data_IF_274699590939
#
_entry.id   IF_274699590939
#
_cell.length_a   1.000
_cell.length_b   1.000
_cell.length_c   1.000
_cell.angle_alpha   90.00
_cell.angle_beta   90.00
_cell.angle_gamma   90.00
#
_symmetry.space_group_name_H-M   'P 1'
#
loop_
_entity.id
_entity.type
_entity.pdbx_description
1 polymer ?
#
# COMPACT_ATOMS: atom_id res chain seq x y z
N UNK A 1 14.02 6.11 16.77
CA UNK A 1 12.83 5.64 15.69
C UNK A 1 11.73 7.24 15.98
N UNK A 2 11.08 7.83 15.60
CA UNK A 2 9.83 8.75 15.82
C UNK A 2 8.69 7.65 15.97
N UNK A 3 7.64 7.56 17.04
CA UNK A 3 6.79 6.53 17.18
C UNK A 3 5.49 6.63 15.82
N UNK A 4 6.01 7.26 15.34
CA UNK A 4 4.96 7.55 13.66
C UNK A 4 5.37 6.61 12.88
N UNK A 5 6.94 6.33 12.86
CA UNK A 5 7.40 5.79 11.94
C UNK A 5 7.32 4.36 12.46
N UNK A 6 7.24 4.11 13.62
CA UNK A 6 7.19 2.53 14.02
C UNK A 6 6.16 2.31 13.76
N UNK A 7 5.01 3.10 14.33
CA UNK A 7 3.57 2.58 13.65
C UNK A 7 3.43 2.70 12.28
N UNK A 8 3.97 3.35 11.22
CA UNK A 8 3.39 3.06 9.96
C UNK A 8 4.29 1.76 9.39
N UNK A 9 5.32 1.47 10.22
CA UNK A 9 6.17 0.06 9.74
C UNK A 9 5.31 -1.11 9.90
N UNK A 10 4.80 -1.16 11.32
CA UNK A 10 4.09 -1.71 11.53
C UNK A 10 2.86 -1.99 11.24
N UNK A 11 2.39 -0.85 10.36
CA UNK A 11 0.56 -1.38 9.67
C UNK A 11 1.42 -1.29 8.49
N UNK A 12 2.20 -1.26 7.73
CA UNK A 12 2.51 -2.11 7.10
C UNK A 12 3.43 -3.32 6.78
N UNK A 13 3.63 -4.10 7.45
CA UNK A 13 4.25 -5.12 7.87
C UNK A 13 2.60 -5.80 7.69
N UNK A 14 2.14 -5.74 8.61
CA UNK A 14 0.35 -6.12 8.91
C UNK A 14 -0.31 -6.06 7.22
N UNK A 15 0.01 -4.89 6.50
CA UNK A 15 -0.94 -4.93 5.11
C UNK A 15 -0.36 -5.93 4.26
N UNK A 16 1.02 -6.53 4.59
CA UNK A 16 1.72 -7.28 3.60
C UNK A 16 1.68 -8.86 3.84
N UNK A 17 0.90 -9.27 5.24
CA UNK A 17 0.73 -10.41 5.75
C UNK A 17 -0.52 -10.85 4.46
N UNK A 18 0.19 -12.62 4.94
CA UNK A 18 -1.31 -13.47 4.38
C UNK A 18 -2.36 -13.43 4.79
N UNK A 19 -3.38 -13.49 4.28
CA UNK A 19 -5.11 -13.44 5.15
C UNK A 19 -4.69 -14.79 5.83
N UNK A 20 -4.21 -15.47 6.29
CA UNK A 20 -4.20 -16.18 7.01
C UNK A 20 -3.28 -16.55 7.92
N UNK A 21 -2.44 -15.35 8.19
CA UNK A 21 -1.84 -14.89 9.32
C UNK A 21 -2.31 -13.32 10.04
N UNK A 22 -3.76 -13.39 9.38
CA UNK A 22 -4.39 -11.98 9.89
C UNK A 22 -4.11 -10.80 9.28
N UNK A 23 -3.64 -11.08 7.99
CA UNK A 23 -3.36 -9.90 7.08
C UNK A 23 -4.65 -9.27 6.35
N UNK A 24 -4.87 -8.24 5.42
CA UNK A 24 -6.06 -7.84 5.18
C UNK A 24 -6.75 -8.57 3.96
N UNK A 25 -7.98 -8.42 3.89
CA UNK A 25 -8.01 -8.85 1.89
C UNK A 25 -7.59 -8.69 1.08
N UNK A 26 -6.81 -9.58 0.37
CA UNK A 26 -6.25 -8.97 -0.74
C UNK A 26 -6.78 -7.77 -1.87
N UNK A 27 -8.38 -7.66 -1.65
CA UNK A 27 -9.11 -6.85 -2.58
C UNK A 27 -8.76 -5.38 -1.96
N UNK A 28 -8.74 -5.39 -0.15
CA UNK A 28 -8.84 -4.33 -0.12
C UNK A 28 -7.07 -3.21 -0.01
N UNK A 29 -6.51 -4.09 -0.23
CA UNK A 29 -5.01 -3.95 -0.55
C UNK A 29 -4.81 -3.31 -2.40
N UNK A 30 -5.76 -4.00 -3.23
CA UNK A 30 -5.47 -3.30 -4.28
C UNK A 30 -6.35 -1.77 -4.70
N UNK A 31 -7.55 -1.62 -3.45
CA UNK A 31 -8.42 -0.61 -3.68
C UNK A 31 -7.37 0.33 -2.56
N UNK A 32 -6.38 0.19 -2.43
CA UNK A 32 -5.75 1.35 -1.60
C UNK A 32 -4.61 2.18 -2.38
N UNK A 33 -3.81 0.69 -2.82
CA UNK A 33 -3.37 1.16 -4.06
C UNK A 33 -3.96 1.67 -5.28
N UNK A 34 -4.75 1.28 -5.52
CA UNK A 34 -5.55 2.21 -6.66
C UNK A 34 -6.18 3.64 -6.02
N UNK A 35 -6.55 4.17 -5.19
CA UNK A 35 -6.79 5.52 -4.41
C UNK A 35 -5.22 6.22 -4.40
N UNK A 36 -4.16 5.21 -3.97
CA UNK A 36 -2.59 5.72 -3.79
C UNK A 36 -2.27 6.56 -5.65
N UNK A 37 -2.64 5.86 -6.35
CA UNK A 37 -2.25 5.49 -7.84
C UNK A 37 -3.10 6.80 -8.44
N UNK A 38 -3.85 6.87 -8.00
CA UNK A 38 -5.55 7.99 -8.51
C UNK A 38 -4.66 9.46 -8.13
N UNK A 39 -4.26 9.53 -6.74
CA UNK A 39 -4.04 10.96 -5.98
C UNK A 39 -2.55 10.92 -6.47
N UNK A 40 -1.50 10.20 -7.23
CA UNK A 40 0.03 10.88 -8.43
C UNK A 40 -0.62 11.75 -8.92
N UNK A 41 0.49 12.65 -9.04
CA UNK A 41 0.72 13.52 -10.25
C UNK A 41 0.88 12.19 -11.81
N UNK A 42 0.34 13.03 -12.74
CA UNK A 42 0.23 12.17 -13.96
C UNK A 42 1.62 11.63 -14.67
N UNK A 43 2.10 12.11 -14.44
CA UNK A 43 3.33 10.67 -14.87
C UNK A 43 3.92 10.20 -14.37
N UNK A 44 3.80 10.11 -13.13
CA UNK A 44 4.07 8.86 -11.61
C UNK A 44 3.11 8.05 -11.93
N UNK A 45 2.13 8.21 -12.05
CA UNK A 45 0.35 7.28 -12.36
C UNK A 45 1.03 6.66 -13.84
N UNK A 46 1.52 7.37 -14.92
CA UNK A 46 1.25 6.39 -15.79
C UNK A 46 2.97 5.35 -15.59
N UNK A 47 3.97 5.69 -15.34
CA UNK A 47 4.78 5.03 -15.09
C UNK A 47 4.15 3.78 -14.10
N UNK A 48 3.71 4.33 -13.20
CA UNK A 48 3.10 2.96 -11.84
C UNK A 48 2.41 1.98 -13.25
N UNK A 49 1.21 2.28 -13.98
CA UNK A 49 0.51 1.67 -14.96
C UNK A 49 1.41 0.80 -15.84
N UNK A 50 2.59 1.32 -15.99
CA UNK A 50 3.31 0.64 -17.34
C UNK A 50 4.40 -0.24 -16.65
N UNK A 51 4.19 -0.17 -15.00
CA UNK A 51 4.71 -1.34 -14.29
C UNK A 51 6.68 -0.71 -14.68
N UNK A 52 6.46 0.72 -15.19
CA UNK A 52 8.25 1.03 -14.51
C UNK A 52 8.47 2.04 -13.34
#
# INVERSE_FOLDING_TARGET
MSRLAERATAAFGAALLPEECGGPPSAQLVERVERYVAQLPAGSRHAVRAGC
#
